data_IF_969851033709
#
_entry.id   IF_969851033709
#
_cell.length_a   1.000
_cell.length_b   1.000
_cell.length_c   1.000
_cell.angle_alpha   90.00
_cell.angle_beta   90.00
_cell.angle_gamma   90.00
#
_symmetry.space_group_name_H-M   'P 1'
#
loop_
_entity.id
_entity.type
_entity.pdbx_description
1 polymer ?
#
# COMPACT_ATOMS: atom_id res chain seq x y z
N UNK A 1 -31.02 27.16 -40.43
CA UNK A 1 -31.40 26.45 -40.08
C UNK A 1 -31.17 24.73 -40.37
N UNK A 2 -30.85 23.53 -40.05
CA UNK A 2 -30.05 23.00 -38.79
C UNK A 2 -29.53 21.50 -38.77
N UNK A 3 -28.50 21.52 -38.12
CA UNK A 3 -27.90 20.09 -37.95
C UNK A 3 -28.20 18.98 -38.72
N UNK A 4 -26.69 19.23 -39.01
CA UNK A 4 -26.06 17.77 -37.89
C UNK A 4 -24.69 17.26 -38.00
N UNK A 5 -23.92 17.92 -36.81
CA UNK A 5 -22.68 17.35 -36.33
C UNK A 5 -22.34 16.08 -36.72
N UNK A 6 -21.09 16.15 -37.48
CA UNK A 6 -19.79 16.75 -37.30
C UNK A 6 -19.05 16.43 -36.22
N UNK A 7 -18.03 15.75 -36.03
CA UNK A 7 -17.23 15.41 -35.38
C UNK A 7 -16.96 14.00 -34.16
N UNK A 8 -16.60 12.91 -34.69
CA UNK A 8 -15.70 11.73 -34.46
C UNK A 8 -14.87 12.67 -33.16
N UNK A 9 -14.84 12.04 -32.01
CA UNK A 9 -14.18 12.73 -30.80
C UNK A 9 -13.01 11.69 -30.94
N UNK A 10 -11.57 12.29 -31.69
CA UNK A 10 -10.98 11.43 -31.52
C UNK A 10 -10.52 11.12 -29.95
N UNK A 11 -10.27 9.61 -29.71
CA UNK A 11 -10.16 8.70 -28.60
C UNK A 11 -8.57 8.93 -28.68
N UNK A 12 -8.12 10.29 -28.01
CA UNK A 12 -6.63 10.87 -27.65
C UNK A 12 -6.76 9.91 -26.46
N UNK A 13 -5.70 8.89 -26.87
CA UNK A 13 -4.95 7.86 -25.69
C UNK A 13 -3.89 8.61 -25.03
N UNK A 14 -4.41 9.45 -23.64
CA UNK A 14 -3.48 10.21 -22.88
C UNK A 14 -2.79 9.35 -22.76
N UNK A 15 -1.49 8.60 -23.26
CA UNK A 15 -0.60 8.03 -22.35
C UNK A 15 0.11 8.82 -20.83
N UNK A 16 -0.86 7.84 -20.19
CA UNK A 16 -0.88 8.43 -18.63
C UNK A 16 0.92 8.46 -18.11
N UNK A 17 1.04 9.26 -17.49
CA UNK A 17 2.45 9.72 -17.28
C UNK A 17 2.54 9.41 -15.98
N UNK A 18 2.78 8.16 -15.81
CA UNK A 18 3.02 6.92 -14.45
C UNK A 18 3.73 8.06 -13.47
N UNK A 19 3.43 7.56 -12.31
CA UNK A 19 3.99 8.40 -11.18
C UNK A 19 4.66 7.35 -10.32
N UNK A 20 5.41 7.53 -9.45
CA UNK A 20 5.97 6.61 -8.63
C UNK A 20 5.69 6.46 -7.28
N UNK A 21 4.69 5.51 -6.80
CA UNK A 21 4.05 5.67 -5.30
C UNK A 21 4.70 4.37 -4.79
N UNK A 22 5.79 4.54 -3.88
CA UNK A 22 6.47 3.41 -3.33
C UNK A 22 6.43 4.04 -2.03
N UNK A 23 6.41 2.91 -1.18
CA UNK A 23 6.03 3.12 0.39
C UNK A 23 7.18 1.87 1.06
N UNK A 24 7.99 2.44 2.13
CA UNK A 24 8.82 1.65 2.87
C UNK A 24 8.83 2.08 4.47
N UNK A 25 8.26 0.94 5.60
CA UNK A 25 8.05 0.72 6.65
C UNK A 25 8.79 0.05 7.58
N UNK A 26 9.72 0.61 8.73
CA UNK A 26 10.22 -0.38 9.51
C UNK A 26 9.85 -0.21 10.66
N UNK A 27 9.01 -1.12 11.38
CA UNK A 27 8.32 -0.78 12.82
C UNK A 27 7.30 -2.16 13.34
N UNK A 28 7.09 -1.85 14.37
CA UNK A 28 6.60 -2.98 15.22
C UNK A 28 4.61 -3.29 15.04
N UNK A 29 4.32 -4.06 14.82
CA UNK A 29 2.89 -4.59 15.39
C UNK A 29 2.19 -4.00 16.39
N UNK A 30 1.36 -3.04 16.40
CA UNK A 30 0.62 -2.59 17.47
C UNK A 30 -0.96 -3.72 17.54
N UNK A 31 -1.02 -4.39 17.05
CA UNK A 31 -2.17 -5.62 17.58
C UNK A 31 -1.64 -7.11 16.72
N UNK A 32 -2.35 -8.12 17.06
CA UNK A 32 -1.92 -9.12 16.58
C UNK A 32 -2.56 -8.51 14.74
N UNK A 33 -2.07 -9.75 14.02
CA UNK A 33 -2.74 -9.91 12.69
C UNK A 33 -3.93 -10.89 12.11
N UNK A 34 -4.76 -9.69 11.49
CA UNK A 34 -5.93 -9.85 11.40
C UNK A 34 -6.31 -10.40 9.90
N UNK A 35 -6.61 -12.02 9.88
CA UNK A 35 -7.21 -11.95 8.47
C UNK A 35 -8.50 -11.97 8.19
N UNK A 36 -9.29 -11.62 7.08
CA UNK A 36 -10.50 -11.44 6.87
C UNK A 36 -10.52 -12.10 4.83
N UNK A 37 -11.57 -12.48 4.74
CA UNK A 37 -12.40 -12.58 3.83
C UNK A 37 -13.11 -11.49 2.92
N UNK A 38 -12.98 -10.87 2.23
CA UNK A 38 -13.53 -9.97 1.25
C UNK A 38 -14.45 -10.26 0.32
N UNK A 39 -15.74 -9.29 0.38
CA UNK A 39 -16.54 -10.24 -0.43
C UNK A 39 -16.83 -10.89 -1.94
N UNK A 40 -15.50 -10.48 -2.28
CA UNK A 40 -15.02 -10.92 -3.65
C UNK A 40 -14.50 -12.20 -3.42
N UNK A 41 -14.34 -12.77 -2.11
CA UNK A 41 -13.50 -13.99 -1.54
C UNK A 41 -12.52 -14.13 -1.74
N UNK A 42 -11.98 -13.25 -1.85
CA UNK A 42 -10.25 -12.77 -1.31
C UNK A 42 -10.16 -12.56 -0.29
N UNK A 43 -8.73 -13.31 0.39
CA UNK A 43 -8.64 -13.51 1.81
C UNK A 43 -7.16 -12.48 1.67
N UNK A 44 -7.52 -11.49 2.56
CA UNK A 44 -6.36 -10.66 2.70
C UNK A 44 -6.07 -10.73 4.51
N UNK A 45 -4.59 -10.16 4.49
CA UNK A 45 -4.22 -9.91 6.14
C UNK A 45 -4.17 -8.73 6.49
N UNK A 46 -4.81 -8.00 7.71
CA UNK A 46 -4.33 -6.41 7.93
C UNK A 46 -3.35 -6.60 9.04
N UNK A 47 -2.70 -5.35 8.69
CA UNK A 47 -1.77 -4.84 10.05
C UNK A 47 -1.54 -3.62 10.29
N UNK A 48 -1.60 -3.45 11.22
CA UNK A 48 -1.88 -2.24 11.80
C UNK A 48 0.25 -1.92 12.80
N UNK A 49 0.58 -0.98 11.17
CA UNK A 49 2.36 -1.27 11.61
C UNK A 49 2.54 0.27 12.47
N UNK A 50 3.30 0.01 13.19
CA UNK A 50 3.59 1.28 14.24
C UNK A 50 4.88 1.78 14.03
N UNK A 51 5.50 2.46 13.67
CA UNK A 51 6.69 2.94 13.33
C UNK A 51 7.20 4.05 14.41
N UNK A 52 8.26 4.56 15.02
CA UNK A 52 8.87 5.34 16.00
C UNK A 52 9.49 6.53 15.37
N UNK A 53 9.24 7.25 15.49
CA UNK A 53 9.69 8.62 14.30
C UNK A 53 9.97 9.79 15.13
N UNK A 54 10.66 10.84 15.10
CA UNK A 54 11.30 11.87 15.97
C UNK A 54 9.80 12.34 16.52
N UNK A 55 8.95 12.48 15.79
CA UNK A 55 7.78 13.09 16.03
C UNK A 55 6.54 12.49 16.54
N UNK A 56 7.38 10.89 17.39
CA UNK A 56 6.78 10.07 18.13
C UNK A 56 5.90 8.76 17.73
N UNK A 57 5.03 8.10 17.74
CA UNK A 57 4.85 6.91 17.14
C UNK A 57 3.79 7.14 15.99
N UNK A 58 3.89 6.77 14.71
CA UNK A 58 2.83 6.44 14.08
C UNK A 58 2.59 5.18 13.65
N UNK A 59 1.19 5.19 13.66
CA UNK A 59 0.21 4.07 12.93
C UNK A 59 0.02 3.86 12.02
N UNK A 60 0.46 3.00 10.43
CA UNK A 60 -0.29 2.96 9.59
C UNK A 60 -0.74 1.07 9.15
N UNK A 61 -2.46 1.38 9.00
CA UNK A 61 -3.00 0.33 8.73
C UNK A 61 -2.35 0.23 7.23
N UNK A 62 -2.34 -1.45 7.30
CA UNK A 62 -1.41 -2.03 6.12
C UNK A 62 -2.46 -3.42 5.71
N UNK A 63 -2.70 -3.39 4.33
CA UNK A 63 -2.85 -4.75 3.71
C UNK A 63 -2.16 -5.72 3.44
N UNK A 64 -1.58 -6.96 3.43
CA UNK A 64 -1.03 -7.85 2.51
C UNK A 64 -2.21 -9.19 2.30
N UNK A 65 -1.83 -9.44 0.90
CA UNK A 65 -2.55 -10.82 0.19
C UNK A 65 -1.99 -11.85 1.12
N UNK A 66 -0.87 -11.91 1.34
CA UNK A 66 -0.34 -13.10 1.67
C UNK A 66 -0.39 -13.47 3.65
N UNK A 67 -1.60 -14.61 2.98
CA UNK A 67 -1.91 -14.98 4.22
C UNK A 67 -1.16 -15.68 5.11
N UNK A 68 0.11 -15.97 4.94
CA UNK A 68 0.52 -16.63 5.81
C UNK A 68 1.46 -15.58 7.05
N UNK A 69 0.88 -14.36 6.38
CA UNK A 69 1.13 -13.29 7.83
C UNK A 69 0.39 -13.04 9.02
N UNK A 70 -1.08 -14.15 8.93
CA UNK A 70 -1.81 -14.44 9.85
C UNK A 70 -1.77 -14.75 11.41
N UNK A 71 -0.31 -15.81 11.84
CA UNK A 71 0.38 -15.29 12.58
C UNK A 71 1.70 -14.47 13.51
N UNK A 72 1.59 -13.18 12.75
CA UNK A 72 2.06 -12.52 13.38
C UNK A 72 1.27 -11.56 14.18
N UNK A 73 2.01 -11.44 15.59
CA UNK A 73 1.42 -10.77 16.87
C UNK A 73 2.16 -9.29 17.06
N UNK A 74 1.05 -9.14 17.89
CA UNK A 74 1.28 -7.57 18.60
C UNK A 74 2.82 -7.91 19.15
N UNK A 75 3.61 -6.40 18.99
CA UNK A 75 5.59 -6.09 19.07
C UNK A 75 5.91 -6.86 18.26
N UNK A 76 5.36 -7.49 17.48
CA UNK A 76 6.81 -8.36 15.74
C UNK A 76 7.19 -7.20 15.30
N UNK A 77 8.39 -7.48 15.16
CA UNK A 77 9.31 -6.28 14.46
C UNK A 77 9.00 -7.01 13.13
N UNK A 78 8.69 -5.71 11.67
CA UNK A 78 8.07 -5.90 10.41
C UNK A 78 8.79 -5.21 9.43
N UNK A 79 9.65 -5.41 8.51
CA UNK A 79 9.49 -4.03 7.29
C UNK A 79 8.64 -4.76 6.28
N UNK A 80 8.28 -2.85 5.74
CA UNK A 80 7.15 -3.71 4.72
C UNK A 80 7.84 -2.54 3.67
N UNK A 81 6.92 -3.25 2.27
CA UNK A 81 7.30 -2.66 0.73
C UNK A 81 5.63 -2.57 0.25
N UNK A 82 5.84 -1.67 -0.82
CA UNK A 82 4.23 -1.41 -0.99
C UNK A 82 4.15 -0.01 -1.67
N UNK A 83 2.63 0.41 -1.35
CA UNK A 83 2.08 1.28 -2.43
C UNK A 83 0.98 2.16 -1.23
N UNK A 84 0.85 3.30 -1.00
CA UNK A 84 -0.37 3.82 -0.91
C UNK A 84 -1.42 4.00 -1.38
N UNK A 85 -2.58 3.79 -0.51
CA UNK A 85 -3.76 3.54 -1.37
C UNK A 85 -4.75 4.58 -0.59
N UNK A 86 -5.72 4.95 -0.87
CA UNK A 86 -7.08 5.31 -0.18
C UNK A 86 -8.03 4.71 -0.52
N UNK A 87 -8.50 3.85 0.35
CA UNK A 87 -10.01 3.09 0.30
C UNK A 87 -11.24 3.77 1.10
N UNK A 88 -12.29 3.71 -0.32
CA UNK A 88 -13.89 4.37 0.06
C UNK A 88 -14.42 3.57 1.19
N UNK A 89 -14.91 3.83 1.92
CA UNK A 89 -16.58 2.60 2.35
C UNK A 89 -17.83 3.29 3.00
N UNK A 90 -18.45 2.78 3.09
CA UNK A 90 -19.89 3.51 4.08
C UNK A 90 -19.87 2.91 4.88
N UNK A 91 -19.82 3.70 5.62
CA UNK A 91 -20.10 3.45 7.13
C UNK A 91 -21.48 4.47 7.53
N UNK A 92 -22.37 3.05 8.06
CA UNK A 92 -24.23 4.00 8.00
C UNK A 92 -23.75 5.32 6.82
N UNK A 93 -24.75 5.80 7.22
CA UNK A 93 -25.32 6.92 6.22
C UNK A 93 -24.21 7.60 5.80
N UNK A 94 -22.72 7.72 5.95
CA UNK A 94 -21.29 8.31 5.33
C UNK A 94 -20.37 7.64 4.50
N UNK A 95 -20.33 8.32 3.44
CA UNK A 95 -19.06 7.87 2.36
C UNK A 95 -17.66 7.84 3.22
N UNK A 96 -17.31 6.92 3.96
CA UNK A 96 -15.74 7.24 4.93
C UNK A 96 -14.44 7.17 3.56
N UNK A 97 -13.46 7.22 4.35
CA UNK A 97 -12.11 6.68 3.39
C UNK A 97 -11.02 6.67 4.72
N UNK A 98 -9.99 5.66 4.20
CA UNK A 98 -8.89 5.43 4.88
C UNK A 98 -7.42 5.41 4.34
N UNK A 99 -6.95 5.93 4.35
CA UNK A 99 -5.30 5.65 3.66
C UNK A 99 -4.73 4.77 4.69
N UNK A 100 -4.38 3.43 3.60
CA UNK A 100 -3.91 2.54 4.16
C UNK A 100 -2.78 1.79 3.02
N UNK A 101 -1.47 1.37 3.51
CA UNK A 101 -0.81 0.90 2.58
C UNK A 101 -1.10 -0.37 2.03
N UNK A 102 -1.15 -0.94 0.92
CA UNK A 102 -1.28 -2.00 0.28
C UNK A 102 0.29 -2.69 -0.03
N UNK A 103 0.51 -3.52 0.90
CA UNK A 103 2.08 -3.99 0.85
C UNK A 103 2.18 -5.19 -0.25
N UNK A 104 3.50 -4.70 -0.92
CA UNK A 104 4.01 -6.02 -1.94
C UNK A 104 4.67 -6.86 -1.12
N UNK A 105 5.17 -6.50 -0.35
CA UNK A 105 6.00 -7.53 0.74
C UNK A 105 6.20 -6.96 1.94
N UNK A 106 6.06 -7.83 3.20
CA UNK A 106 5.94 -8.39 4.57
C UNK A 106 7.32 -9.19 5.16
N UNK A 107 8.08 -8.88 5.10
CA UNK A 107 8.90 -9.74 6.31
C UNK A 107 9.32 -8.90 7.75
N UNK A 108 9.93 -9.89 8.44
CA UNK A 108 10.43 -9.93 10.24
C UNK A 108 11.69 -9.28 9.85
N UNK A 109 11.22 -7.87 10.63
CA UNK A 109 12.67 -7.30 11.14
C UNK A 109 14.06 -7.67 11.24
N UNK A 110 13.91 -9.04 11.79
CA UNK A 110 14.93 -9.57 11.93
C UNK A 110 15.80 -10.31 10.41
N UNK A 111 15.39 -10.25 9.45
CA UNK A 111 15.65 -10.95 8.00
C UNK A 111 16.98 -9.55 7.52
N UNK A 112 17.45 -9.43 8.27
CA UNK A 112 18.46 -7.81 7.63
C UNK A 112 19.01 -7.75 6.40
N UNK A 113 19.65 -8.99 5.78
CA UNK A 113 19.82 -9.26 4.45
C UNK A 113 18.89 -8.60 3.40
N UNK A 114 17.75 -9.82 3.89
CA UNK A 114 16.52 -9.41 2.96
C UNK A 114 16.17 -8.08 2.75
N UNK A 115 16.05 -7.65 4.01
CA UNK A 115 15.70 -6.08 3.91
C UNK A 115 16.49 -5.16 2.97
N UNK A 116 17.59 -5.57 3.71
CA UNK A 116 18.70 -4.47 2.72
C UNK A 116 18.51 -4.99 0.77
N UNK A 117 18.35 -5.74 0.63
CA UNK A 117 18.44 -6.07 -0.69
C UNK A 117 16.40 -5.55 -1.21
N UNK A 118 15.58 -5.41 -0.54
CA UNK A 118 14.07 -4.97 -0.36
C UNK A 118 14.78 -2.93 -0.82
N UNK A 119 15.79 -2.49 -0.06
CA UNK A 119 15.57 -0.82 0.22
C UNK A 119 16.53 -0.84 -0.97
N UNK A 120 17.20 -1.35 -1.37
CA UNK A 120 18.23 -1.19 -2.74
C UNK A 120 17.23 -1.36 -3.81
N UNK A 121 16.27 -2.40 -4.40
CA UNK A 121 15.36 -2.59 -5.37
C UNK A 121 14.17 -1.32 -5.23
N UNK A 122 13.89 -0.65 -4.06
CA UNK A 122 13.07 0.04 -3.99
C UNK A 122 14.13 2.02 -4.27
N UNK A 123 15.01 1.67 -3.95
CA UNK A 123 15.99 2.91 -4.14
C UNK A 123 15.97 3.15 -5.66
N UNK A 124 16.71 1.80 -5.84
CA UNK A 124 17.09 1.70 -7.48
C UNK A 124 15.80 2.20 -8.47
N UNK A 125 14.68 1.90 -8.32
CA UNK A 125 13.26 2.14 -8.78
C UNK A 125 12.99 3.38 -9.21
N UNK A 126 13.20 4.33 -7.61
CA UNK A 126 13.35 5.32 -7.39
C UNK A 126 14.08 6.85 -8.34
N UNK A 127 15.56 5.80 -8.46
CA UNK A 127 16.69 6.48 -8.99
C UNK A 127 16.19 6.85 -10.53
N UNK A 128 15.65 5.56 -11.13
CA UNK A 128 15.62 5.24 -12.31
C UNK A 128 14.22 6.10 -12.96
N UNK A 129 13.29 6.10 -11.89
CA UNK A 129 12.04 7.18 -12.22
C UNK A 129 12.37 8.55 -12.30
N UNK A 130 13.35 8.92 -10.95
CA UNK A 130 13.31 10.32 -10.96
C UNK A 130 14.19 10.67 -12.08
N UNK A 131 14.93 9.94 -12.65
CA UNK A 131 15.74 10.12 -13.61
C UNK A 131 17.12 10.50 -13.16
N UNK A 132 17.56 10.42 -12.04
CA UNK A 132 19.13 11.18 -11.67
C UNK A 132 20.01 10.56 -11.93
#
# INVERSE_FOLDING_TARGET
MSRRSDVAQEDTEQEDEFGLNTVMLFGSLSSDAVLRELPSGEKIVNLEVTTSTLDGRISVPVTSKDTLLEDLCVGDEVFVTGVVKRRFFRAGPALQSRTEVHASKVISGKKKAQIRKLVGAATDELVDFAQF
#
